data_IF_691566237558
#
_entry.id   IF_691566237558
#
_cell.length_a   1.000
_cell.length_b   1.000
_cell.length_c   1.000
_cell.angle_alpha   90.00
_cell.angle_beta   90.00
_cell.angle_gamma   90.00
#
_symmetry.space_group_name_H-M   'P 1'
#
loop_
_entity.id
_entity.type
_entity.pdbx_description
1 polymer ?
#
# COMPACT_ATOMS: atom_id res chain seq x y z
N UNK A 1 19.35 -7.65 1.48
CA UNK A 1 17.78 -6.90 2.22
C UNK A 1 17.60 -8.02 3.54
N UNK A 2 17.36 -7.45 4.33
CA UNK A 2 16.79 -7.89 5.30
C UNK A 2 15.62 -7.78 6.19
N UNK A 3 14.46 -8.51 6.54
CA UNK A 3 13.55 -8.27 7.05
C UNK A 3 13.03 -6.88 7.33
N UNK A 4 14.03 -6.42 8.34
CA UNK A 4 13.54 -5.02 8.36
C UNK A 4 13.16 -4.05 7.32
N UNK A 5 14.39 -4.25 5.95
CA UNK A 5 14.34 -3.08 4.84
C UNK A 5 13.21 -3.54 4.30
N UNK A 6 12.74 -4.79 4.18
CA UNK A 6 11.26 -5.22 4.02
C UNK A 6 10.35 -4.64 3.92
N UNK A 7 10.10 -4.66 5.59
CA UNK A 7 8.77 -3.70 6.63
C UNK A 7 9.10 -2.35 5.66
N UNK A 8 10.14 -1.95 5.51
CA UNK A 8 10.66 -0.48 5.63
C UNK A 8 9.98 -0.07 4.03
N UNK A 9 10.58 -0.99 3.02
CA UNK A 9 9.67 -1.07 1.59
C UNK A 9 8.32 -1.35 1.41
N UNK A 10 8.14 -1.99 2.57
CA UNK A 10 6.74 -2.17 2.37
C UNK A 10 5.47 -0.77 2.83
N UNK A 11 5.78 -0.45 3.61
CA UNK A 11 5.68 0.71 4.26
C UNK A 11 5.54 1.94 3.66
N UNK A 12 6.65 2.33 2.72
CA UNK A 12 7.17 3.51 1.69
C UNK A 12 6.08 3.19 0.64
N UNK A 13 5.92 1.44 -0.14
CA UNK A 13 4.80 1.04 -0.83
C UNK A 13 3.27 1.06 -0.69
N UNK A 14 2.66 1.08 1.22
CA UNK A 14 1.73 1.44 1.17
C UNK A 14 1.26 2.55 1.41
N UNK A 15 2.17 4.03 1.94
CA UNK A 15 1.49 5.50 1.34
C UNK A 15 1.76 5.76 0.07
N UNK A 16 2.59 5.09 -0.77
CA UNK A 16 2.44 5.26 -2.62
C UNK A 16 1.19 4.77 -2.78
N UNK A 17 0.73 3.70 -2.46
CA UNK A 17 -0.85 2.86 -3.02
C UNK A 17 -1.59 3.93 -2.55
N UNK A 18 -1.60 3.93 -1.58
CA UNK A 18 -2.51 4.69 -0.55
C UNK A 18 -3.19 6.47 -1.08
N UNK A 19 -1.63 7.04 -1.77
CA UNK A 19 -1.69 8.18 -2.68
C UNK A 19 -2.05 7.94 -3.94
N UNK A 20 -1.75 6.61 -4.27
CA UNK A 20 -2.03 6.54 -5.99
C UNK A 20 -3.63 6.38 -5.88
N UNK A 21 -4.61 5.30 -5.22
CA UNK A 21 -5.93 5.09 -4.49
C UNK A 21 -6.54 5.80 -3.81
N UNK A 22 -6.85 6.90 -3.91
CA UNK A 22 -7.44 8.23 -2.79
C UNK A 22 -9.15 7.90 -2.41
N UNK A 23 -9.41 6.97 -3.69
CA UNK A 23 -10.92 6.22 -3.07
C UNK A 23 -10.67 5.46 -2.41
N UNK A 24 -9.35 4.82 -1.35
CA UNK A 24 -9.41 3.81 -0.86
C UNK A 24 -8.71 4.41 0.41
N UNK A 25 -9.03 4.03 1.40
CA UNK A 25 -8.25 4.22 2.80
C UNK A 25 -6.64 3.47 3.24
N UNK A 26 -6.20 4.22 3.77
CA UNK A 26 -4.64 3.75 4.30
C UNK A 26 -4.53 2.43 4.41
N UNK A 27 -5.30 2.72 5.29
CA UNK A 27 -5.98 0.98 6.33
C UNK A 27 -6.43 -0.18 5.41
N UNK A 28 -7.31 -0.04 4.37
CA UNK A 28 -7.60 -0.80 3.54
C UNK A 28 -6.15 -1.40 2.44
N UNK A 29 -5.91 -0.35 1.94
CA UNK A 29 -4.48 -0.47 1.25
C UNK A 29 -3.67 -1.10 1.97
N UNK A 30 -2.99 -1.27 3.44
CA UNK A 30 -2.63 -1.66 4.31
C UNK A 30 -2.65 -2.88 4.74
N UNK A 31 -3.52 -3.75 4.54
CA UNK A 31 -4.37 -4.91 4.81
C UNK A 31 -4.53 -5.62 3.63
N UNK A 32 -4.32 -5.11 2.42
CA UNK A 32 -4.30 -5.55 0.98
C UNK A 32 -2.53 -5.93 1.35
N UNK A 33 -1.58 -5.01 1.65
CA UNK A 33 -0.22 -5.21 1.07
C UNK A 33 -0.40 -6.10 2.41
N UNK A 34 -0.57 -6.33 3.47
CA UNK A 34 0.20 -7.17 4.32
C UNK A 34 -0.69 -8.49 4.28
N UNK A 35 -1.84 -8.42 3.69
CA UNK A 35 -2.15 -9.98 3.33
C UNK A 35 -1.23 -10.84 2.08
N UNK A 36 -1.30 -9.73 0.89
CA UNK A 36 -0.08 -10.26 -0.02
C UNK A 36 0.99 -10.54 0.51
N UNK A 37 1.91 -10.00 1.66
CA UNK A 37 3.19 -9.93 2.23
C UNK A 37 3.26 -11.12 2.85
N UNK A 38 2.10 -11.73 3.71
CA UNK A 38 2.48 -12.97 4.27
C UNK A 38 1.88 -14.31 3.38
N UNK A 39 1.33 -14.03 2.29
CA UNK A 39 1.40 -15.52 1.32
C UNK A 39 2.70 -15.67 1.10
N UNK A 40 3.98 -14.60 0.65
CA UNK A 40 5.46 -14.90 0.95
C UNK A 40 6.09 -15.13 2.05
N UNK A 41 5.71 -15.27 3.39
CA UNK A 41 6.19 -15.53 4.06
C UNK A 41 6.99 -16.90 3.82
N UNK A 42 7.73 -17.27 4.51
CA UNK A 42 8.55 -18.44 4.40
C UNK A 42 9.58 -18.83 3.10
N UNK A 43 9.59 -17.73 2.16
CA UNK A 43 9.99 -17.85 0.41
C UNK A 43 11.70 -17.47 1.17
N UNK A 44 12.86 -18.08 0.39
CA UNK A 44 14.13 -17.38 0.56
C UNK A 44 14.79 -16.69 -0.46
N UNK A 45 13.73 -16.34 -1.66
CA UNK A 45 14.19 -15.06 -2.40
C UNK A 45 13.50 -14.03 -2.15
N UNK A 46 14.08 -13.14 -0.91
CA UNK A 46 12.90 -12.16 -0.41
C UNK A 46 12.99 -10.60 -1.51
N UNK A 47 14.34 -10.57 -2.66
CA UNK A 47 14.59 -9.57 -2.97
C UNK A 47 13.50 -9.37 -3.99
N UNK A 48 12.23 -9.87 -4.55
CA UNK A 48 11.61 -9.82 -5.50
C UNK A 48 10.01 -9.62 -4.81
N UNK A 49 9.69 -9.93 -3.21
CA UNK A 49 8.57 -9.96 -2.85
C UNK A 49 8.11 -8.23 -2.69
N UNK A 50 8.55 -6.76 -2.45
CA UNK A 50 8.14 -6.10 -2.79
C UNK A 50 7.62 -5.60 -4.09
N UNK A 51 8.15 -5.89 -5.24
CA UNK A 51 7.89 -6.24 -6.39
C UNK A 51 6.77 -6.30 -6.82
N UNK A 52 6.45 -7.88 -6.37
CA UNK A 52 4.93 -8.53 -6.51
C UNK A 52 3.98 -8.30 -5.89
N UNK A 53 4.45 -7.84 -4.13
CA UNK A 53 3.37 -7.23 -3.77
C UNK A 53 2.56 -6.54 -3.86
N UNK A 54 3.39 -5.05 -4.85
CA UNK A 54 3.34 -4.09 -5.39
C UNK A 54 2.26 -4.41 -6.53
N UNK A 55 2.70 -5.02 -7.48
CA UNK A 55 2.10 -5.59 -8.63
C UNK A 55 0.44 -6.37 -8.08
N UNK A 56 0.40 -7.22 -7.49
CA UNK A 56 -0.68 -7.96 -6.95
C UNK A 56 -1.29 -6.79 -6.34
N UNK A 57 -1.10 -5.91 -5.12
CA UNK A 57 -1.67 -4.92 -4.61
C UNK A 57 -2.56 -3.96 -5.35
N UNK A 58 -1.65 -3.38 -6.56
CA UNK A 58 -2.46 -2.41 -8.02
C UNK A 58 -3.45 -3.32 -8.26
N UNK A 59 -3.49 -4.50 -8.74
CA UNK A 59 -4.38 -5.20 -9.49
C UNK A 59 -5.41 -5.48 -8.65
N UNK A 60 -5.19 -5.58 -7.46
CA UNK A 60 -6.28 -5.92 -6.35
C UNK A 60 -7.31 -4.51 -6.15
N UNK A 61 -6.19 -3.11 -6.29
CA UNK A 61 -7.11 -2.43 -5.65
C UNK A 61 -8.09 -1.66 -6.93
N UNK A 62 -7.17 -1.58 -7.86
CA UNK A 62 -8.15 -1.13 -9.09
C UNK A 62 -9.33 -2.24 -9.55
N UNK A 63 -9.14 -3.74 -8.93
CA UNK A 63 -10.20 -4.11 -9.37
C UNK A 63 -11.70 -3.46 -8.23
N UNK A 64 -11.19 -3.12 -6.82
CA UNK A 64 -12.05 -2.43 -6.28
C UNK A 64 -12.42 -0.99 -6.46
N UNK A 65 -11.76 -0.48 -7.22
CA UNK A 65 -12.07 0.88 -7.81
C UNK A 65 -13.05 0.58 -8.67
N UNK A 66 -12.52 0.18 -10.04
CA UNK A 66 -13.45 -0.05 -11.04
C UNK A 66 -15.01 -0.66 -10.81
N UNK A 67 -14.68 -1.61 -9.67
CA UNK A 67 -16.38 -2.56 -9.54
C UNK A 67 -16.83 -1.04 -8.25
N UNK A 68 -17.17 -0.06 -8.51
CA UNK A 68 -17.71 0.99 -7.61
C UNK A 68 -19.45 0.64 -7.81
N UNK A 69 -19.24 -0.45 -7.16
CA UNK A 69 -20.89 -0.64 -6.41
C UNK A 69 -20.91 0.71 -5.21
N UNK A 70 -20.75 1.52 -5.46
CA UNK A 70 -21.84 2.91 -5.23
C UNK A 70 -22.27 2.46 -3.18
N UNK A 71 -21.62 2.95 -2.49
CA UNK A 71 -22.37 3.33 -1.16
C UNK A 71 -21.28 3.47 -0.81
N UNK A 72 -21.77 5.30 -0.18
CA UNK A 72 -21.40 6.63 0.69
C UNK A 72 -20.24 7.11 0.01
N UNK A 73 -20.91 7.83 -1.47
CA UNK A 73 -19.66 9.28 -1.34
C UNK A 73 -19.80 10.25 0.15
N UNK A 74 -18.65 10.23 0.65
CA UNK A 74 -18.38 11.29 1.64
C UNK A 74 -16.88 11.23 2.15
N UNK A 75 -15.99 11.83 1.82
CA UNK A 75 -14.72 11.85 2.29
C UNK A 75 -13.51 11.63 1.59
N UNK A 76 -13.06 12.19 0.57
CA UNK A 76 -12.04 12.63 0.24
C UNK A 76 -11.26 13.09 1.26
N UNK A 77 -9.98 12.60 2.11
CA UNK A 77 -9.29 13.06 3.09
C UNK A 77 -8.66 14.14 2.17
N UNK A 78 -8.10 15.55 2.82
CA UNK A 78 -7.01 16.16 2.08
C UNK A 78 -5.73 15.84 2.42
N UNK A 79 -4.89 15.59 1.45
CA UNK A 79 -3.40 15.19 1.77
C UNK A 79 -2.93 15.81 2.67
N UNK A 80 -2.41 15.54 4.01
CA UNK A 80 -1.36 16.18 4.79
C UNK A 80 -0.30 15.30 4.06
N UNK A 81 0.48 16.94 3.17
CA UNK A 81 1.92 16.88 3.14
C UNK A 81 2.43 17.24 4.17
N UNK A 82 2.99 15.72 4.63
CA UNK A 82 3.71 15.70 5.48
C UNK A 82 5.07 16.57 5.34
N UNK A 83 4.80 17.79 6.30
CA UNK A 83 6.06 18.63 6.55
C UNK A 83 7.73 18.49 6.52
N UNK A 84 8.62 17.48 5.52
CA UNK A 84 10.08 17.59 5.32
C UNK A 84 10.65 19.07 5.77
N UNK A 85 10.51 19.28 7.06
CA UNK A 85 11.31 20.59 7.52
C UNK A 85 11.47 20.93 8.75
N UNK A 86 12.67 20.29 9.32
CA UNK A 86 13.15 20.88 10.84
C UNK A 86 14.77 20.73 10.25
N UNK A 87 15.14 21.57 10.32
CA UNK A 87 16.16 22.06 10.04
C UNK A 87 16.56 23.16 11.39
N UNK A 88 17.37 22.10 12.44
CA UNK A 88 18.35 22.44 13.19
C UNK A 88 19.23 21.84 14.12
#
# INVERSE_FOLDING_TARGET
MTESDEEQQLSELVARLADRFPELTARVVGEVVRGIHRDFDGHRVREFIPLLVERIAERQLSRRVCCGSTLTLDGVPPKRESSFRAVG
#
